data_IF_062827468927
#
_entry.id   IF_062827468927
#
_cell.length_a   1.000
_cell.length_b   1.000
_cell.length_c   1.000
_cell.angle_alpha   90.00
_cell.angle_beta   90.00
_cell.angle_gamma   90.00
#
_symmetry.space_group_name_H-M   'P 1'
#
loop_
_entity.id
_entity.type
_entity.pdbx_description
1 polymer ?
#
# COMPACT_ATOMS: atom_id res chain seq x y z
N UNK A 1 -25.88 7.75 -52.19
CA UNK A 1 -26.15 8.19 -50.37
C UNK A 1 -26.35 6.71 -49.49
N UNK A 2 -25.91 5.69 -50.18
CA UNK A 2 -26.76 4.40 -49.56
C UNK A 2 -25.51 4.00 -48.33
N UNK A 3 -24.37 4.30 -49.07
CA UNK A 3 -23.29 3.83 -47.77
C UNK A 3 -23.30 4.57 -46.13
N UNK A 4 -24.05 5.29 -46.57
CA UNK A 4 -23.68 6.63 -45.45
C UNK A 4 -24.38 5.99 -43.98
N UNK A 5 -25.88 5.46 -44.54
CA UNK A 5 -27.39 4.95 -43.45
C UNK A 5 -26.70 3.97 -42.97
N UNK A 6 -26.29 2.81 -43.99
CA UNK A 6 -25.61 1.67 -42.80
C UNK A 6 -24.43 1.82 -42.11
N UNK A 7 -23.42 2.75 -42.03
CA UNK A 7 -22.47 2.64 -41.20
C UNK A 7 -22.55 3.94 -40.40
N UNK A 8 -23.87 4.80 -40.31
CA UNK A 8 -24.44 5.61 -39.45
C UNK A 8 -25.24 4.85 -38.73
N UNK A 9 -25.70 3.84 -39.06
CA UNK A 9 -26.54 2.57 -37.99
C UNK A 9 -25.78 1.87 -37.19
N UNK A 10 -24.61 0.94 -37.40
CA UNK A 10 -23.17 1.15 -36.99
C UNK A 10 -22.62 1.95 -35.50
N UNK A 11 -22.17 2.81 -36.04
CA UNK A 11 -21.90 3.90 -35.79
C UNK A 11 -22.43 4.15 -33.98
N UNK A 12 -23.58 4.44 -34.17
CA UNK A 12 -24.69 4.60 -33.19
C UNK A 12 -25.24 3.60 -32.13
N UNK A 13 -24.86 2.25 -32.64
CA UNK A 13 -25.22 0.95 -32.34
C UNK A 13 -26.63 0.66 -32.63
N UNK A 14 -27.42 1.28 -33.61
CA UNK A 14 -28.64 0.75 -34.02
C UNK A 14 -29.12 -0.56 -34.73
N UNK A 15 -29.16 -1.75 -33.89
CA UNK A 15 -29.05 -2.91 -34.00
C UNK A 15 -29.91 -3.39 -35.93
N UNK A 16 -31.26 -3.21 -35.51
CA UNK A 16 -32.35 -3.17 -35.97
C UNK A 16 -32.27 -2.24 -37.42
N UNK A 17 -31.72 -1.35 -36.79
CA UNK A 17 -31.64 -0.40 -38.46
C UNK A 17 -30.27 -1.06 -39.47
N UNK A 18 -29.55 -1.27 -38.61
CA UNK A 18 -28.44 -1.51 -40.00
C UNK A 18 -28.93 -3.12 -40.23
N UNK A 19 -29.45 -4.39 -39.96
CA UNK A 19 -30.43 -4.93 -40.45
C UNK A 19 -30.76 -4.96 -41.24
N UNK A 20 -32.07 -3.93 -40.87
CA UNK A 20 -33.24 -3.64 -42.18
C UNK A 20 -32.12 -3.24 -43.42
N UNK A 21 -31.21 -2.23 -43.17
CA UNK A 21 -30.33 -1.69 -44.47
C UNK A 21 -30.05 -2.99 -44.95
N UNK A 22 -29.26 -3.65 -44.49
CA UNK A 22 -28.31 -4.34 -45.37
C UNK A 22 -29.26 -5.56 -45.73
N UNK A 23 -30.69 -6.03 -45.02
CA UNK A 23 -31.53 -7.00 -46.01
C UNK A 23 -32.03 -5.81 -47.38
N UNK A 24 -32.07 -4.67 -47.69
CA UNK A 24 -32.61 -4.23 -48.50
C UNK A 24 -31.52 -4.26 -49.52
N UNK A 25 -30.17 -5.04 -49.08
CA UNK A 25 -29.23 -4.47 -50.17
C UNK A 25 -28.39 -3.20 -50.42
N UNK A 26 -28.10 -2.75 -49.12
CA UNK A 26 -27.11 -1.65 -48.41
C UNK A 26 -25.92 -2.15 -48.09
N UNK A 27 -25.33 -1.28 -49.43
CA UNK A 27 -23.48 -2.37 -49.17
C UNK A 27 -22.84 -1.05 -47.85
N UNK A 28 -22.28 -1.73 -47.27
CA UNK A 28 -21.51 -1.10 -46.19
C UNK A 28 -19.79 -1.43 -46.08
N UNK A 29 -19.43 0.00 -46.76
CA UNK A 29 -18.06 -0.02 -46.54
C UNK A 29 -17.30 -0.38 -45.50
N UNK A 30 -16.62 -1.43 -45.46
CA UNK A 30 -15.63 -2.49 -44.29
C UNK A 30 -14.68 -1.74 -43.84
N UNK A 31 -14.77 -0.11 -44.59
CA UNK A 31 -12.82 0.75 -43.53
C UNK A 31 -13.30 0.96 -41.91
N UNK A 32 -11.95 1.36 -41.81
CA UNK A 32 -11.89 1.29 -40.22
C UNK A 32 -13.28 2.61 -40.06
N UNK A 33 -13.66 1.89 -38.80
CA UNK A 33 -14.77 2.52 -38.84
C UNK A 33 -15.02 3.58 -37.37
N UNK A 34 -15.11 5.02 -37.18
CA UNK A 34 -15.22 5.38 -36.09
C UNK A 34 -16.38 5.55 -35.25
N UNK A 35 -16.81 4.43 -34.25
CA UNK A 35 -17.67 4.09 -33.30
C UNK A 35 -18.11 5.44 -32.47
N UNK A 36 -19.53 5.94 -32.53
CA UNK A 36 -19.32 6.88 -31.16
C UNK A 36 -19.59 6.20 -29.80
N UNK A 37 -18.48 6.42 -29.02
CA UNK A 37 -18.66 5.80 -27.42
C UNK A 37 -20.12 5.63 -27.05
N UNK A 38 -21.43 5.90 -27.48
CA UNK A 38 -22.39 6.08 -26.74
C UNK A 38 -22.96 4.52 -27.06
N UNK A 39 -22.30 4.59 -27.71
CA UNK A 39 -22.93 3.06 -28.78
C UNK A 39 -22.99 2.05 -27.72
N UNK A 40 -21.37 2.01 -27.16
CA UNK A 40 -20.72 1.11 -26.56
C UNK A 40 -21.44 0.80 -24.94
N UNK A 41 -22.47 1.35 -24.87
CA UNK A 41 -23.35 1.52 -23.66
C UNK A 41 -24.54 0.92 -23.99
N UNK A 42 -24.94 0.82 -25.07
CA UNK A 42 -25.87 -0.11 -25.65
C UNK A 42 -26.12 -1.52 -25.44
N UNK A 43 -27.56 -2.12 -25.12
CA UNK A 43 -26.96 -3.56 -24.69
C UNK A 43 -26.87 -4.30 -25.84
N UNK A 44 -27.30 -3.90 -27.07
CA UNK A 44 -27.30 -4.33 -28.21
C UNK A 44 -25.47 -4.55 -29.44
N UNK A 45 -24.71 -3.79 -28.18
CA UNK A 45 -24.05 -3.48 -29.01
C UNK A 45 -22.81 -4.65 -29.29
N UNK A 46 -23.20 -5.95 -28.41
CA UNK A 46 -22.49 -7.18 -28.66
C UNK A 46 -22.62 -7.50 -30.43
N UNK A 47 -24.05 -7.86 -30.40
CA UNK A 47 -24.79 -7.86 -31.71
C UNK A 47 -24.47 -7.54 -32.89
N UNK A 48 -24.06 -5.84 -32.26
CA UNK A 48 -24.09 -5.00 -33.61
C UNK A 48 -22.89 -5.01 -33.90
N UNK A 49 -21.74 -5.47 -33.11
CA UNK A 49 -20.27 -5.62 -33.19
C UNK A 49 -20.15 -6.93 -34.24
N UNK A 50 -20.81 -8.29 -33.78
CA UNK A 50 -20.88 -9.40 -34.23
C UNK A 50 -21.69 -9.30 -36.10
N UNK A 51 -22.68 -8.23 -36.05
CA UNK A 51 -23.08 -8.38 -37.41
C UNK A 51 -21.79 -7.21 -38.23
N UNK A 52 -21.31 -6.69 -37.54
CA UNK A 52 -20.26 -5.81 -38.35
C UNK A 52 -19.28 -6.20 -39.04
N UNK A 53 -18.63 -7.13 -37.89
CA UNK A 53 -17.39 -8.50 -38.16
C UNK A 53 -18.13 -9.18 -39.69
N UNK A 54 -19.79 -10.15 -39.16
CA UNK A 54 -19.57 -11.19 -40.18
C UNK A 54 -19.71 -10.22 -41.73
N UNK A 55 -19.39 -9.06 -41.68
CA UNK A 55 -19.86 -8.40 -43.12
C UNK A 55 -18.53 -7.92 -43.57
N UNK A 56 -17.43 -8.13 -42.72
CA UNK A 56 -15.94 -8.21 -43.37
C UNK A 56 -15.58 -6.74 -42.47
N UNK A 57 -16.15 -5.95 -41.22
CA UNK A 57 -15.62 -5.04 -41.01
C UNK A 57 -14.29 -5.67 -39.93
N UNK A 58 -13.51 -4.58 -39.91
CA UNK A 58 -12.04 -4.81 -39.25
C UNK A 58 -12.39 -4.90 -37.50
N UNK A 59 -11.76 -5.21 -36.63
CA UNK A 59 -11.62 -5.06 -35.51
C UNK A 59 -10.99 -4.19 -34.72
N UNK A 60 -11.52 -3.13 -33.78
CA UNK A 60 -10.72 -1.96 -33.37
C UNK A 60 -9.99 -2.96 -32.00
N UNK A 61 -8.84 -2.08 -31.63
CA UNK A 61 -8.32 -2.38 -30.29
C UNK A 61 -9.22 -1.30 -28.91
N UNK A 62 -9.53 -0.25 -29.64
CA UNK A 62 -10.22 0.97 -28.88
C UNK A 62 -12.12 -0.01 -28.14
N UNK A 63 -12.31 -0.94 -29.19
CA UNK A 63 -13.60 -1.46 -28.46
C UNK A 63 -13.22 -1.96 -26.97
N UNK A 64 -12.21 -2.66 -26.80
CA UNK A 64 -11.73 -3.41 -25.12
C UNK A 64 -11.84 -1.94 -24.42
N UNK A 65 -11.09 -1.05 -24.35
CA UNK A 65 -11.17 0.14 -23.68
C UNK A 65 -12.78 1.12 -23.45
N UNK A 66 -13.31 1.29 -24.51
CA UNK A 66 -14.56 1.30 -24.15
C UNK A 66 -15.97 0.40 -23.42
N UNK A 67 -15.31 -1.14 -23.52
CA UNK A 67 -15.53 -2.41 -22.65
C UNK A 67 -15.79 -1.76 -21.07
N UNK A 68 -14.53 -1.44 -21.57
CA UNK A 68 -13.73 -1.25 -19.56
C UNK A 68 -14.48 -0.25 -19.49
N UNK A 69 -14.03 1.18 -19.95
CA UNK A 69 -15.16 2.44 -20.01
C UNK A 69 -16.67 2.44 -19.26
N UNK A 70 -17.09 1.58 -19.87
CA UNK A 70 -18.26 1.64 -19.50
C UNK A 70 -19.11 0.12 -18.71
N UNK A 71 -17.86 -0.30 -18.18
CA UNK A 71 -17.94 -1.44 -17.00
C UNK A 71 -19.18 -2.98 -18.08
N UNK A 72 -19.03 -2.71 -19.26
CA UNK A 72 -19.75 -3.57 -20.15
C UNK A 72 -19.16 -5.16 -20.49
N UNK A 73 -19.33 -6.22 -18.83
CA UNK A 73 -18.97 -7.29 -19.15
C UNK A 73 -19.50 -8.00 -20.52
N UNK A 74 -20.21 -8.13 -20.80
CA UNK A 74 -21.14 -8.59 -21.91
C UNK A 74 -20.31 -8.67 -23.28
N UNK A 75 -19.75 -7.45 -23.33
CA UNK A 75 -18.93 -6.80 -24.49
C UNK A 75 -17.30 -7.39 -24.01
N UNK A 76 -17.18 -7.12 -23.33
CA UNK A 76 -15.60 -7.53 -22.53
C UNK A 76 -15.02 -8.83 -22.86
N UNK A 77 -15.99 -9.66 -22.20
CA UNK A 77 -16.06 -11.17 -22.45
C UNK A 77 -16.16 -11.49 -24.34
N UNK A 78 -16.98 -10.78 -24.68
CA UNK A 78 -17.05 -11.27 -26.60
C UNK A 78 -15.78 -10.91 -26.90
N UNK A 79 -15.13 -9.53 -26.50
CA UNK A 79 -14.10 -9.28 -26.95
C UNK A 79 -12.48 -9.83 -26.36
N UNK A 80 -12.97 -10.36 -25.27
CA UNK A 80 -11.70 -11.05 -24.97
C UNK A 80 -11.70 -12.75 -25.88
N UNK A 81 -12.90 -13.38 -25.69
CA UNK A 81 -13.12 -14.15 -26.61
C UNK A 81 -12.45 -14.53 -28.09
N UNK A 82 -12.84 -13.68 -28.77
CA UNK A 82 -12.59 -13.21 -29.81
C UNK A 82 -11.05 -12.72 -30.40
N UNK A 83 -10.07 -12.00 -29.00
CA UNK A 83 -8.76 -11.95 -29.06
C UNK A 83 -8.09 -13.09 -28.57
N UNK A 84 -8.57 -14.45 -27.65
CA UNK A 84 -7.72 -15.23 -26.95
C UNK A 84 -6.72 -14.67 -26.17
N UNK A 85 -5.58 -15.89 -26.13
CA UNK A 85 -4.42 -15.17 -25.29
C UNK A 85 -3.39 -13.57 -25.46
N UNK A 86 -4.18 -13.27 -26.59
CA UNK A 86 -3.86 -12.24 -27.18
C UNK A 86 -4.33 -10.54 -26.53
N UNK A 87 -5.98 -11.04 -25.67
CA UNK A 87 -6.14 -9.55 -24.88
C UNK A 87 -5.52 -9.04 -24.51
N UNK A 88 -5.46 -7.63 -25.01
CA UNK A 88 -5.12 -6.07 -25.09
C UNK A 88 -4.18 -6.10 -23.32
N UNK A 89 -2.90 -6.27 -23.21
CA UNK A 89 -1.99 -6.65 -21.87
C UNK A 89 -2.07 -5.31 -21.16
N UNK A 90 -3.09 -4.56 -21.66
CA UNK A 90 -4.02 -3.04 -20.85
C UNK A 90 -5.09 -3.40 -20.17
N UNK A 91 -5.98 -4.07 -20.74
CA UNK A 91 -7.81 -4.11 -20.60
C UNK A 91 -7.83 -3.97 -19.02
N UNK A 92 -6.88 -4.98 -18.27
CA UNK A 92 -6.94 -4.92 -16.48
C UNK A 92 -6.91 -3.67 -16.44
N UNK A 93 -5.76 -3.02 -16.84
CA UNK A 93 -5.24 -1.30 -16.18
C UNK A 93 -6.10 -0.66 -16.78
N UNK A 94 -7.01 -1.07 -17.82
CA UNK A 94 -7.90 0.37 -18.19
C UNK A 94 -9.53 0.08 -17.15
N UNK A 95 -9.96 -1.11 -17.40
CA UNK A 95 -10.83 -1.46 -16.16
C UNK A 95 -10.90 -0.86 -14.77
N UNK A 96 -9.37 -0.84 -14.34
CA UNK A 96 -9.42 -0.46 -12.88
C UNK A 96 -9.03 0.65 -12.75
N UNK A 97 -9.15 1.15 -14.00
CA UNK A 97 -8.74 3.13 -14.24
C UNK A 97 -9.77 3.69 -14.13
N UNK A 98 -10.93 2.81 -14.73
CA UNK A 98 -12.16 3.24 -14.96
C UNK A 98 -13.24 2.56 -13.75
N UNK A 99 -12.43 2.56 -13.19
CA UNK A 99 -13.67 1.60 -12.23
C UNK A 99 -14.23 0.84 -12.15
N UNK A 100 -13.84 -0.53 -13.50
CA UNK A 100 -15.05 -0.99 -14.37
C UNK A 100 -15.01 -2.46 -13.49
N UNK A 101 -15.11 -2.17 -11.98
CA UNK A 101 -14.83 -3.25 -11.27
C UNK A 101 -15.16 -4.61 -11.63
N UNK A 102 -16.73 -5.07 -12.29
CA UNK A 102 -17.02 -6.23 -13.13
C UNK A 102 -16.21 -6.61 -13.52
N UNK A 103 -15.96 -5.82 -14.96
CA UNK A 103 -15.01 -5.87 -16.17
C UNK A 103 -13.74 -6.48 -15.25
N UNK A 104 -13.32 -6.06 -14.75
CA UNK A 104 -12.20 -6.25 -13.77
C UNK A 104 -12.26 -7.87 -12.98
N UNK A 105 -13.41 -7.89 -12.25
CA UNK A 105 -13.21 -9.30 -11.94
C UNK A 105 -13.61 -10.54 -13.07
N UNK A 106 -13.86 -10.30 -14.02
CA UNK A 106 -14.08 -11.25 -15.21
C UNK A 106 -12.65 -11.21 -15.71
N UNK A 107 -11.87 -10.18 -15.81
CA UNK A 107 -10.38 -10.13 -16.34
C UNK A 107 -9.16 -10.93 -15.32
N UNK A 108 -9.50 -10.95 -14.63
CA UNK A 108 -9.28 -11.39 -13.19
C UNK A 108 -9.49 -12.74 -13.10
N UNK A 109 -10.14 -13.06 -13.71
CA UNK A 109 -10.96 -14.79 -13.38
C UNK A 109 -10.47 -15.62 -15.35
N UNK A 110 -10.10 -14.48 -15.78
CA UNK A 110 -10.38 -15.37 -17.02
C UNK A 110 -9.01 -14.93 -18.08
N UNK A 111 -8.61 -14.01 -18.11
CA UNK A 111 -7.13 -13.44 -18.62
C UNK A 111 -5.56 -14.04 -18.02
N UNK A 112 -4.69 -14.07 -18.48
CA UNK A 112 -3.12 -14.76 -18.15
C UNK A 112 -2.39 -14.00 -17.83
N UNK A 113 -2.47 -12.26 -18.45
CA UNK A 113 -1.88 -11.48 -18.73
C UNK A 113 -1.66 -10.86 -17.37
N UNK A 114 -0.49 -10.37 -17.43
CA UNK A 114 0.27 -9.65 -16.08
C UNK A 114 0.13 -8.14 -16.10
N UNK A 115 -0.49 -8.50 -14.40
CA UNK A 115 -1.22 -7.50 -14.03
C UNK A 115 0.05 -6.30 -13.72
N UNK A 116 0.21 -4.77 -13.64
CA UNK A 116 1.15 -4.03 -13.42
C UNK A 116 0.98 -3.34 -12.06
N UNK A 117 1.82 -2.94 -11.16
CA UNK A 117 1.91 -2.71 -10.10
C UNK A 117 1.15 -1.18 -10.17
N UNK A 118 1.14 -0.69 -10.88
CA UNK A 118 0.23 0.44 -10.48
C UNK A 118 -1.08 0.08 -10.52
N UNK A 119 -1.87 -0.85 -11.32
CA UNK A 119 -3.42 -1.13 -11.25
C UNK A 119 -3.35 -2.01 -9.82
N UNK A 120 -2.15 -2.74 -8.96
CA UNK A 120 -2.57 -3.10 -7.49
C UNK A 120 -2.90 -1.55 -7.09
N UNK A 121 -2.26 -0.68 -6.62
CA UNK A 121 -2.18 0.24 -6.26
C UNK A 121 -3.47 1.11 -6.43
N UNK A 122 -3.82 1.47 -7.93
CA UNK A 122 -5.12 1.90 -7.66
C UNK A 122 -6.06 1.40 -7.24
N UNK A 123 -5.88 0.19 -7.45
CA UNK A 123 -7.34 -0.96 -6.56
C UNK A 123 -7.47 -0.75 -4.98
N UNK A 124 -6.07 -0.90 -4.52
CA UNK A 124 -6.11 -0.28 -3.04
C UNK A 124 -6.49 1.28 -2.68
N UNK A 125 -6.10 2.14 -3.69
CA UNK A 125 -7.11 3.31 -3.29
C UNK A 125 -8.08 3.65 -3.49
N UNK A 126 -8.80 2.81 -4.25
CA UNK A 126 -10.26 2.84 -4.48
C UNK A 126 -10.79 2.21 -3.97
N UNK A 127 -10.43 1.41 -2.67
CA UNK A 127 -11.20 0.59 -1.97
C UNK A 127 -11.59 -0.90 -1.96
N UNK A 128 -11.00 -1.02 -3.55
CA UNK A 128 -11.17 -2.52 -4.15
C UNK A 128 -10.77 -3.48 -3.43
N UNK A 129 -10.48 -3.83 -2.64
CA UNK A 129 -9.59 -4.84 -1.43
C UNK A 129 -9.86 -6.63 -1.99
N UNK A 130 -11.17 -6.78 -2.76
CA UNK A 130 -11.36 -7.84 -3.39
C UNK A 130 -10.76 -8.21 -4.59
N UNK A 131 -10.28 -7.00 -5.60
CA UNK A 131 -9.99 -7.08 -6.39
C UNK A 131 -8.24 -6.94 -6.24
N UNK A 132 -7.64 -6.34 -4.94
CA UNK A 132 -6.61 -6.35 -4.71
C UNK A 132 -6.54 -7.96 -4.38
N UNK A 133 -6.54 -8.95 -3.51
CA UNK A 133 -6.63 -9.96 -2.76
C UNK A 133 -6.18 -10.40 -4.29
N UNK A 134 -7.05 -10.76 -5.21
CA UNK A 134 -7.13 -11.30 -6.49
C UNK A 134 -5.95 -10.88 -7.17
N UNK A 135 -5.42 -9.84 -7.74
CA UNK A 135 -4.20 -9.52 -8.03
C UNK A 135 -2.96 -10.21 -7.26
N UNK A 136 -2.95 -9.71 -5.83
CA UNK A 136 -2.02 -10.37 -5.09
C UNK A 136 -1.83 -11.70 -5.07
N UNK A 137 -2.94 -12.33 -5.12
CA UNK A 137 -2.83 -14.07 -5.45
C UNK A 137 -2.27 -14.64 -6.66
N UNK A 138 -2.54 -14.12 -7.93
CA UNK A 138 -1.99 -13.74 -9.41
C UNK A 138 -0.35 -13.34 -8.94
N UNK A 139 -0.04 -12.71 -8.55
CA UNK A 139 1.07 -12.28 -8.40
C UNK A 139 1.69 -12.13 -7.17
N UNK A 140 2.53 -13.13 -6.64
CA UNK A 140 2.81 -13.22 -4.92
C UNK A 140 3.98 -12.27 -4.94
N UNK A 141 4.28 -12.00 -6.15
CA UNK A 141 5.82 -11.32 -6.18
C UNK A 141 5.78 -9.55 -5.45
N UNK A 142 4.23 -9.23 -5.17
CA UNK A 142 3.77 -8.00 -4.96
C UNK A 142 3.60 -7.90 -3.34
N UNK A 143 3.45 -9.37 -2.39
CA UNK A 143 3.48 -9.32 -1.28
C UNK A 143 5.08 -9.07 -0.41
N UNK A 144 6.05 -9.07 -1.14
CA UNK A 144 7.30 -8.73 -1.23
C UNK A 144 7.47 -7.63 -1.36
N UNK A 145 6.84 -6.45 -2.28
CA UNK A 145 7.03 -5.30 -2.29
C UNK A 145 7.06 -4.29 -1.33
N UNK A 146 8.16 -3.82 -0.47
CA UNK A 146 8.24 -3.28 0.67
C UNK A 146 7.76 -1.60 0.45
N UNK A 147 7.44 -1.12 -0.76
CA UNK A 147 7.18 0.26 -1.29
C UNK A 147 5.35 0.09 -1.11
N UNK A 148 4.74 -0.55 -0.73
CA UNK A 148 3.55 -0.99 -0.87
C UNK A 148 3.09 -0.64 0.22
N UNK A 149 3.48 -0.59 1.33
CA UNK A 149 3.13 0.02 2.62
C UNK A 149 3.23 1.35 2.69
N UNK A 150 4.53 1.74 2.55
CA UNK A 150 5.21 3.08 2.38
C UNK A 150 4.21 4.18 1.76
N UNK A 151 4.13 3.33 0.57
CA UNK A 151 2.75 4.44 -0.55
C UNK A 151 1.53 4.67 -0.21
N UNK A 152 1.01 3.44 1.33
CA UNK A 152 -0.57 3.99 1.27
C UNK A 152 -0.20 4.39 2.68
N UNK A 153 0.93 4.69 3.23
CA UNK A 153 0.61 5.18 5.07
C UNK A 153 1.30 6.73 4.40
N UNK A 154 2.47 7.06 3.32
CA UNK A 154 2.21 8.40 3.26
C UNK A 154 1.26 8.97 2.31
N UNK A 155 0.52 8.92 1.19
CA UNK A 155 -0.78 8.91 0.70
C UNK A 155 -2.33 9.04 1.70
N UNK A 156 -1.92 8.50 2.88
CA UNK A 156 -2.79 8.99 3.52
C UNK A 156 -4.14 7.57 2.89
N UNK A 157 -3.98 6.70 2.27
CA UNK A 157 -4.98 5.55 2.30
C UNK A 157 -4.83 4.70 3.49
N UNK A 158 -5.77 4.99 4.07
CA UNK A 158 -6.14 4.38 5.58
C UNK A 158 -6.22 2.83 5.91
N UNK A 159 -7.30 3.16 5.01
CA UNK A 159 -8.03 1.60 4.43
C UNK A 159 -7.09 0.46 3.71
N UNK A 160 -6.45 1.00 2.53
CA UNK A 160 -5.14 0.13 1.89
C UNK A 160 -4.13 -0.09 3.19
N UNK A 161 -4.04 0.79 3.96
CA UNK A 161 -2.42 0.72 4.94
C UNK A 161 -3.25 -0.64 6.18
N UNK A 162 -4.62 -0.42 6.70
CA UNK A 162 -5.13 -1.35 7.11
C UNK A 162 -5.02 -3.09 6.32
N UNK A 163 -5.63 -3.01 5.17
CA UNK A 163 -5.60 -4.05 4.65
C UNK A 163 -3.99 -4.90 4.16
N UNK A 164 -2.83 -4.03 3.87
CA UNK A 164 -1.58 -4.23 3.62
C UNK A 164 -0.80 -5.03 4.97
N UNK A 165 -1.01 -4.23 5.84
CA UNK A 165 -0.85 -4.80 7.45
C UNK A 165 -1.53 -5.85 7.79
N UNK A 166 -2.65 -6.27 8.19
CA UNK A 166 -3.29 -7.52 7.99
C UNK A 166 -3.00 -8.61 7.38
N UNK A 167 -2.88 -8.01 5.69
CA UNK A 167 -1.81 -8.95 5.26
C UNK A 167 -0.63 -9.77 5.03
N UNK A 168 -0.20 -8.85 5.94
CA UNK A 168 1.53 -8.56 6.60
C UNK A 168 2.23 -8.47 5.27
N UNK A 169 1.80 -7.44 4.74
CA UNK A 169 2.57 -6.46 3.40
C UNK A 169 3.59 -5.36 4.07
N UNK A 170 5.02 -5.76 3.14
CA UNK A 170 5.59 -4.33 3.44
C UNK A 170 6.54 -4.46 4.61
N UNK A 171 6.93 -3.28 5.39
CA UNK A 171 7.98 -3.27 6.77
C UNK A 171 7.00 -1.53 7.36
N UNK A 172 6.51 -1.82 8.39
CA UNK A 172 5.99 -1.19 9.08
C UNK A 172 6.89 -0.52 9.74
N UNK A 173 8.04 -0.88 10.39
CA UNK A 173 9.45 -0.39 10.95
C UNK A 173 9.79 0.89 10.33
N UNK A 174 10.03 0.44 9.09
CA UNK A 174 10.38 1.27 8.08
C UNK A 174 9.42 2.52 7.86
N UNK A 175 8.62 1.99 7.25
CA UNK A 175 7.46 2.93 7.08
C UNK A 175 7.45 4.10 8.13
N UNK A 176 7.24 3.65 9.38
CA UNK A 176 7.20 4.61 10.69
C UNK A 176 8.21 5.20 10.79
N UNK A 177 9.52 5.43 10.54
CA UNK A 177 10.49 5.90 10.07
C UNK A 177 10.44 7.24 9.42
N UNK A 178 9.52 7.08 8.42
CA UNK A 178 9.61 8.00 7.39
C UNK A 178 8.23 8.94 7.85
N UNK A 179 7.57 8.50 8.87
CA UNK A 179 6.08 9.47 9.01
C UNK A 179 6.31 9.62 10.76
N UNK A 180 6.66 9.09 11.35
CA UNK A 180 6.81 9.30 12.95
C UNK A 180 7.19 11.19 12.82
N UNK A 181 6.41 11.78 13.71
CA UNK A 181 6.35 12.97 14.36
C UNK A 181 5.92 14.17 13.26
N UNK A 182 5.86 13.65 11.87
CA UNK A 182 4.88 14.89 10.54
C UNK A 182 3.26 14.61 11.51
N UNK A 183 2.55 16.06 10.92
CA UNK A 183 1.24 16.48 11.76
C UNK A 183 0.84 15.77 10.82
N UNK A 184 0.77 15.15 9.35
CA UNK A 184 -0.23 14.94 7.97
C UNK A 184 0.09 13.29 8.77
N UNK A 185 1.04 12.78 9.27
CA UNK A 185 1.10 11.30 9.57
C UNK A 185 0.93 10.82 10.49
N UNK A 186 -0.16 11.57 11.07
CA UNK A 186 -0.34 10.86 12.47
C UNK A 186 -1.20 9.60 12.61
N UNK A 187 -2.26 10.03 11.61
CA UNK A 187 -3.13 8.80 11.91
C UNK A 187 -2.69 7.41 11.19
N UNK A 188 -1.46 7.06 9.85
CA UNK A 188 -0.79 5.98 9.63
C UNK A 188 0.21 5.95 10.53
N UNK A 189 1.22 7.10 11.46
CA UNK A 189 1.65 6.39 12.19
C UNK A 189 1.28 5.56 13.49
N UNK A 190 -0.09 6.20 13.71
CA UNK A 190 -0.84 4.96 14.73
C UNK A 190 -1.51 4.20 14.66
N UNK A 191 -1.38 3.85 12.84
CA UNK A 191 -1.60 2.82 12.46
C UNK A 191 -0.70 1.57 12.45
N UNK A 192 0.59 1.93 12.42
CA UNK A 192 2.07 1.01 11.77
C UNK A 192 2.20 0.80 13.37
N UNK A 193 2.51 1.55 14.23
CA UNK A 193 3.08 1.32 15.82
C UNK A 193 2.43 0.22 16.37
N UNK A 194 1.50 -0.76 16.40
CA UNK A 194 1.36 -1.54 16.88
C UNK A 194 1.84 -3.16 15.91
N UNK A 195 2.29 -2.78 14.86
CA UNK A 195 2.64 -3.89 13.93
C UNK A 195 4.20 -3.32 13.46
N UNK A 196 4.97 -2.49 14.82
CA UNK A 196 6.39 -2.34 14.51
C UNK A 196 7.22 -3.25 15.82
N UNK A 197 6.27 -3.63 16.62
CA UNK A 197 6.64 -4.64 18.11
C UNK A 197 7.12 -5.69 18.02
N UNK A 198 8.28 -6.08 18.16
CA UNK A 198 8.41 -7.77 18.16
C UNK A 198 7.88 -8.25 19.49
N UNK A 199 7.31 -9.52 19.64
CA UNK A 199 6.43 -10.06 20.60
C UNK A 199 7.56 -10.65 22.22
N UNK A 200 8.62 -10.88 21.63
CA UNK A 200 9.64 -10.86 22.46
C UNK A 200 10.97 -10.04 22.76
N UNK A 201 11.28 -9.33 22.04
CA UNK A 201 12.66 -8.48 21.56
C UNK A 201 12.53 -6.61 21.71
N UNK A 202 11.42 -7.30 23.85
CA UNK A 202 11.46 -5.64 24.24
C UNK A 202 12.33 -4.44 24.13
N UNK A 203 13.68 -4.90 24.51
CA UNK A 203 14.84 -3.54 24.43
C UNK A 203 15.18 -3.55 22.92
N UNK A 204 14.94 -4.38 22.00
CA UNK A 204 14.90 -3.76 20.32
C UNK A 204 14.24 -3.01 20.20
N UNK A 205 12.78 -3.34 20.73
CA UNK A 205 11.35 -2.37 20.69
C UNK A 205 11.62 -1.18 21.17
N UNK A 206 12.24 -0.98 22.56
CA UNK A 206 12.45 0.37 23.09
C UNK A 206 13.66 1.00 22.22
N UNK A 207 14.73 0.41 22.01
CA UNK A 207 15.88 1.04 21.17
C UNK A 207 15.06 1.68 19.70
N UNK A 208 14.22 1.06 19.04
CA UNK A 208 13.83 1.84 18.33
C UNK A 208 12.42 2.69 18.40
N UNK A 209 11.84 2.92 19.50
CA UNK A 209 11.60 4.22 19.80
C UNK A 209 11.98 4.83 20.34
N UNK A 210 13.04 5.08 21.06
CA UNK A 210 13.90 5.87 21.26
C UNK A 210 14.58 6.64 19.93
N UNK A 211 15.21 5.48 18.79
CA UNK A 211 15.57 6.14 18.13
C UNK A 211 14.51 6.89 16.82
N UNK A 212 13.32 6.82 16.88
CA UNK A 212 12.33 7.79 16.47
C UNK A 212 12.14 9.15 17.28
N UNK A 213 12.81 9.02 18.68
CA UNK A 213 11.99 9.91 19.28
C UNK A 213 13.63 11.11 18.70
N UNK A 214 15.06 10.52 18.39
CA UNK A 214 15.81 10.91 17.88
C UNK A 214 16.21 11.42 16.69
N UNK A 215 15.36 11.53 15.83
CA UNK A 215 15.06 12.02 14.61
C UNK A 215 14.98 13.52 14.26
N UNK A 216 15.89 14.42 14.31
CA UNK A 216 16.15 15.35 14.45
C UNK A 216 15.06 16.56 14.02
N UNK A 217 14.45 15.89 12.36
CA UNK A 217 13.59 16.64 11.86
C UNK A 217 12.57 16.79 11.77
N UNK A 218 11.94 15.95 13.02
CA UNK A 218 10.55 15.80 13.94
C UNK A 218 10.33 16.58 14.89
N UNK A 219 8.58 16.47 14.54
CA UNK A 219 8.32 17.16 16.12
C UNK A 219 7.83 16.42 17.15
N UNK A 220 9.36 16.62 18.22
CA UNK A 220 9.51 15.92 19.21
C UNK A 220 8.60 15.34 20.13
N UNK A 221 7.51 16.64 20.49
CA UNK A 221 6.29 16.46 20.92
C UNK A 221 5.32 15.35 20.54
N UNK A 222 5.02 15.36 19.47
CA UNK A 222 4.01 14.44 18.46
C UNK A 222 4.72 13.36 18.77
N UNK A 223 5.97 13.00 18.45
CA UNK A 223 6.66 11.98 18.92
C UNK A 223 6.38 10.98 20.08
N UNK A 224 6.69 12.01 20.72
CA UNK A 224 6.60 11.65 22.29
C UNK A 224 5.18 10.93 22.78
N UNK A 225 3.99 11.69 22.09
CA UNK A 225 2.24 11.77 22.83
C UNK A 225 2.43 10.10 21.27
N UNK A 226 3.07 9.69 20.51
CA UNK A 226 2.74 8.83 19.51
C UNK A 226 3.59 7.26 20.46
N UNK A 227 4.49 7.32 20.65
CA UNK A 227 5.18 6.48 21.09
C UNK A 227 5.22 6.17 22.98
N UNK A 228 4.86 7.47 23.78
CA UNK A 228 5.37 7.18 25.33
C UNK A 228 4.06 5.75 25.65
N UNK A 229 2.79 5.62 25.16
CA UNK A 229 2.24 4.08 26.07
C UNK A 229 3.10 2.96 25.49
N UNK A 230 3.34 3.06 24.30
CA UNK A 230 4.02 1.80 23.75
C UNK A 230 5.47 1.74 24.63
N UNK A 231 6.01 2.66 24.58
CA UNK A 231 7.37 2.30 25.44
C UNK A 231 7.56 2.31 26.79
N UNK A 232 6.23 2.37 27.67
CA UNK A 232 5.98 2.30 28.83
C UNK A 232 5.53 0.99 28.73
N UNK A 233 5.06 0.00 27.73
CA UNK A 233 4.37 -0.92 28.14
C UNK A 233 5.65 -2.25 27.88
N UNK A 234 6.59 -1.87 26.69
CA UNK A 234 7.68 -2.09 26.14
C UNK A 234 8.74 -2.24 27.63
N UNK A 235 8.59 -1.32 28.12
CA UNK A 235 10.01 -1.27 29.25
C UNK A 235 9.44 -1.85 30.55
N UNK A 236 7.95 -2.28 30.84
CA UNK A 236 7.55 -2.65 31.93
C UNK A 236 7.75 -4.07 31.67
N UNK A 237 8.46 -4.64 30.44
CA UNK A 237 8.40 -6.06 30.00
C UNK A 237 9.93 -6.28 30.09
N UNK A 238 10.77 -5.71 29.17
CA UNK A 238 12.50 -5.51 29.52
C UNK A 238 12.61 -5.37 31.16
N UNK A 239 11.91 -4.53 31.73
CA UNK A 239 12.53 -4.14 33.29
C UNK A 239 12.72 -5.65 34.34
N UNK A 240 11.60 -6.81 34.02
CA UNK A 240 12.06 -8.10 34.44
C UNK A 240 13.02 -9.05 34.13
N UNK A 241 13.73 -8.30 33.08
CA UNK A 241 15.22 -9.51 32.43
C UNK A 241 16.46 -8.71 33.00
N UNK A 242 16.01 -7.52 32.84
CA UNK A 242 17.11 -6.46 32.70
C UNK A 242 17.40 -6.51 34.03
N UNK A 243 19.08 -6.62 34.16
CA UNK A 243 19.76 -6.29 35.65
C UNK A 243 20.70 -4.75 35.46
N UNK A 244 19.42 -3.86 36.04
CA UNK A 244 20.13 -2.57 36.53
C UNK A 244 21.46 -2.34 37.39
N UNK A 245 22.17 -1.75 37.30
CA UNK A 245 23.19 -1.40 38.48
C UNK A 245 22.57 -0.84 39.47
N UNK A 246 23.06 -1.09 40.88
CA UNK A 246 22.15 -0.41 41.76
C UNK A 246 21.77 1.09 41.88
N UNK A 247 22.91 1.56 41.80
CA UNK A 247 22.79 3.29 41.66
C UNK A 247 21.50 3.34 40.44
N UNK A 248 22.03 3.31 39.04
CA UNK A 248 21.06 3.38 38.46
C UNK A 248 19.85 3.09 38.21
N UNK A 249 19.52 1.58 39.02
CA UNK A 249 18.12 1.21 39.62
C UNK A 249 17.11 2.08 40.46
N UNK A 250 18.23 2.41 41.45
CA UNK A 250 17.59 3.27 42.33
C UNK A 250 16.28 4.50 41.31
N UNK A 251 17.82 5.13 40.57
CA UNK A 251 17.07 6.49 40.09
C UNK A 251 16.34 5.82 38.70
N UNK A 252 16.39 4.96 38.11
CA UNK A 252 15.36 5.05 37.03
C UNK A 252 13.55 3.95 37.66
N UNK A 253 13.96 3.50 38.84
CA UNK A 253 12.69 3.47 39.45
C UNK A 253 12.23 4.61 40.21
N UNK A 254 12.47 6.21 40.79
CA UNK A 254 12.21 7.25 40.92
C UNK A 254 11.83 7.53 39.78
N UNK A 255 12.31 7.89 38.61
CA UNK A 255 11.68 8.04 37.14
C UNK A 255 10.39 7.87 36.61
N UNK A 256 10.75 6.26 36.79
CA UNK A 256 9.25 5.24 36.43
C UNK A 256 8.30 6.06 37.05
N UNK A 257 8.06 6.00 38.49
CA UNK A 257 6.90 6.63 39.22
C UNK A 257 6.77 7.94 39.21
N UNK A 258 7.46 9.25 38.45
CA UNK A 258 7.57 10.60 38.33
C UNK A 258 6.73 10.64 36.94
N UNK A 259 6.95 9.39 36.18
CA UNK A 259 6.40 9.20 34.91
C UNK A 259 7.21 9.72 33.39
N UNK A 260 8.22 9.91 34.05
CA UNK A 260 9.77 10.46 33.34
C UNK A 260 9.59 8.97 32.41
N UNK A 261 8.95 8.52 31.31
CA UNK A 261 8.85 7.02 30.18
C UNK A 261 10.50 7.58 29.40
N UNK A 262 10.82 8.35 29.31
CA UNK A 262 11.71 8.43 28.16
C UNK A 262 12.79 8.30 29.24
N UNK A 263 13.43 9.17 29.90
CA UNK A 263 14.86 8.93 30.86
C UNK A 263 14.50 7.31 31.60
N UNK A 264 13.65 6.91 31.99
CA UNK A 264 13.63 6.05 32.60
C UNK A 264 13.96 4.45 31.23
N UNK A 265 13.32 4.18 30.00
CA UNK A 265 13.77 3.80 29.22
C UNK A 265 14.80 3.75 28.61
N UNK A 266 16.15 5.36 28.64
CA UNK A 266 17.42 5.03 28.57
C UNK A 266 18.44 4.55 29.27
N UNK A 267 18.07 4.41 30.26
CA UNK A 267 18.38 3.59 31.71
C UNK A 267 18.09 2.23 31.38
N UNK A 268 17.53 1.57 30.79
CA UNK A 268 17.45 0.16 30.64
C UNK A 268 18.05 -0.10 29.44
N UNK A 269 18.11 0.92 28.50
CA UNK A 269 18.29 0.22 27.52
C UNK A 269 20.16 0.22 27.41
N UNK A 270 20.54 1.23 28.06
CA UNK A 270 22.35 1.87 27.70
C UNK A 270 22.40 0.90 29.00
N UNK A 271 22.30 0.08 30.18
CA UNK A 271 22.58 -0.53 31.08
C UNK A 271 22.63 -1.83 30.98
N UNK A 272 21.42 -2.47 29.95
CA UNK A 272 21.73 -3.65 29.10
C UNK A 272 22.78 -3.74 28.00
N UNK A 273 22.85 -2.81 27.06
CA UNK A 273 23.66 -2.86 26.60
C UNK A 273 25.17 -2.48 26.68
N UNK A 274 25.28 -1.74 27.55
CA UNK A 274 26.80 -1.97 28.65
C UNK A 274 27.26 -3.29 28.92
N UNK A 275 26.06 -3.94 29.80
CA UNK A 275 26.69 -5.39 30.03
C UNK A 275 26.45 -6.54 28.92
N UNK A 276 25.90 -6.45 27.97
CA UNK A 276 25.78 -7.73 27.59
C UNK A 276 26.19 -7.68 25.81
N UNK A 277 26.59 -6.38 25.28
CA UNK A 277 27.48 -6.12 24.22
C UNK A 277 28.74 -5.75 23.80
N UNK A 278 29.74 -6.22 23.20
CA UNK A 278 30.64 -5.91 23.34
C UNK A 278 31.18 -5.33 21.78
N UNK A 279 30.32 -5.97 20.97
CA UNK A 279 30.30 -4.81 19.88
C UNK A 279 29.56 -3.93 19.86
N UNK A 280 28.92 -3.32 20.14
CA UNK A 280 28.26 -1.82 20.44
C UNK A 280 29.33 -1.02 20.36
N UNK A 281 28.88 -0.08 20.01
CA UNK A 281 30.37 1.15 19.31
C UNK A 281 29.81 2.50 20.62
N UNK A 282 30.73 2.50 21.18
CA UNK A 282 30.59 4.10 22.46
C UNK A 282 29.83 5.12 22.01
N UNK A 283 29.91 5.27 20.77
CA UNK A 283 28.76 6.19 19.82
C UNK A 283 27.88 6.07 19.99
N UNK A 284 27.06 4.86 19.22
CA UNK A 284 25.76 4.43 20.06
C UNK A 284 25.23 5.05 22.00
N UNK A 285 25.87 4.68 22.63
CA UNK A 285 25.61 4.63 23.85
C UNK A 285 25.87 5.97 24.33
N UNK A 286 26.71 6.99 23.84
CA UNK A 286 27.23 8.19 23.75
C UNK A 286 25.91 8.76 23.35
N UNK A 287 25.19 8.73 21.73
CA UNK A 287 24.48 9.31 21.25
C UNK A 287 22.74 9.01 22.14
N UNK A 288 22.62 7.41 22.25
CA UNK A 288 21.39 7.28 23.22
C UNK A 288 21.43 8.40 24.71
N UNK A 289 23.00 8.34 25.33
CA UNK A 289 23.22 9.01 26.90
C UNK A 289 22.91 10.82 26.26
N UNK A 290 23.46 11.63 25.37
CA UNK A 290 22.77 12.67 24.92
C UNK A 290 21.34 13.18 24.71
N UNK A 291 20.23 11.76 24.89
CA UNK A 291 18.87 11.76 24.78
C UNK A 291 18.35 12.30 25.99
N UNK A 292 19.16 11.49 27.41
CA UNK A 292 19.01 12.02 28.64
C UNK A 292 18.64 13.23 29.01
N UNK A 293 17.61 13.85 29.82
CA UNK A 293 17.05 14.69 30.36
C UNK A 293 17.11 14.94 32.04
N UNK A 294 17.00 13.95 32.62
CA UNK A 294 17.44 13.76 34.06
C UNK A 294 18.65 13.97 33.94
N UNK A 295 19.28 15.30 34.88
CA UNK A 295 20.58 15.16 35.11
C UNK A 295 21.49 14.28 35.82
N UNK A 296 20.76 13.70 36.99
CA UNK A 296 21.33 12.92 37.58
C UNK A 296 21.47 11.59 37.43
N UNK A 297 20.63 11.11 36.67
CA UNK A 297 20.38 9.58 35.91
C UNK A 297 22.02 10.04 34.87
N UNK A 298 21.81 10.73 33.93
CA UNK A 298 22.69 11.65 32.92
C UNK A 298 24.28 11.32 33.60
N UNK A 299 24.38 11.40 34.73
CA UNK A 299 25.48 11.61 35.78
C UNK A 299 26.28 10.31 35.47
N UNK A 300 25.33 9.25 36.29
CA UNK A 300 25.40 8.05 36.68
C UNK A 300 25.40 7.15 35.55
N UNK A 301 24.70 7.39 33.99
CA UNK A 301 24.95 6.81 32.97
C UNK A 301 26.78 7.32 32.26
N UNK A 302 26.68 8.52 32.51
CA UNK A 302 28.25 9.15 31.52
C UNK A 302 29.07 8.15 32.97
N UNK A 303 29.72 8.07 33.88
CA UNK A 303 30.43 7.06 34.70
C UNK A 303 30.09 6.10 34.27
N UNK A 304 29.20 5.15 34.12
CA UNK A 304 28.92 3.72 33.93
C UNK A 304 29.64 3.56 32.34
N UNK A 305 29.29 4.41 31.36
CA UNK A 305 30.40 4.60 30.25
C UNK A 305 31.96 4.77 30.00
N UNK A 306 32.17 5.70 31.00
CA UNK A 306 33.58 5.98 31.18
C UNK A 306 34.29 4.29 31.85
N UNK A 307 33.84 3.87 32.73
CA UNK A 307 33.76 2.52 33.08
C UNK A 307 34.20 1.44 31.98
N UNK A 308 33.52 1.76 30.82
CA UNK A 308 33.23 0.71 30.05
C UNK A 308 34.68 0.69 29.18
N UNK A 309 35.19 1.95 28.80
CA UNK A 309 36.32 2.73 28.33
C UNK A 309 37.58 2.41 28.74
N UNK A 310 37.92 1.62 29.96
CA UNK A 310 38.87 1.18 30.71
C UNK A 310 39.11 -0.11 30.97
N UNK A 311 37.74 -0.76 30.62
CA UNK A 311 38.64 -2.23 30.07
C UNK A 311 38.60 -2.77 28.94
#
# INVERSE_FOLDING_TARGET
MSYYTVRNAFKHGHLATAKYLLSRGYECVTAKMHWDPSAFRKPEIVQVLQLFLDIGGSRDAMWMREACATNNVPLARFLHELAGDLCHPLALTEAIAHEAWDVAHYLLAHSTAKVPIDALKEALSSGQFDIATQILRRQPKFSKDVDLLEWSSTNHYTEATRYLLAAGIGNPRECLLKTAGRRQHVTASKLLLPHCMHAVKYLDNISFLLDLLGLSSRRRKTTLQLITPELLDQGRKANQTVQLPPNVAVRASTLQEAGHVVDWSLALVISHLHATDATITTKQLETKAALVEDAELKALLDRLLVSKRKR
#
